data_IF_700987216669
#
_entry.id   IF_700987216669
#
_cell.length_a   1.000
_cell.length_b   1.000
_cell.length_c   1.000
_cell.angle_alpha   90.00
_cell.angle_beta   90.00
_cell.angle_gamma   90.00
#
_symmetry.space_group_name_H-M   'P 1'
#
loop_
_entity.id
_entity.type
_entity.pdbx_description
1 polymer ?
#
# COMPACT_ATOMS: atom_id res chain seq x y z
N UNK A 1 2.82 10.94 13.49
CA UNK A 1 2.40 9.43 13.98
C UNK A 1 1.14 9.29 13.14
N UNK A 2 -0.05 9.14 13.64
CA UNK A 2 -1.39 8.67 12.99
C UNK A 2 -1.63 9.25 11.90
N UNK A 3 -1.20 10.21 10.86
CA UNK A 3 -1.61 11.09 10.11
C UNK A 3 -0.66 10.26 8.99
N UNK A 4 0.69 9.77 9.35
CA UNK A 4 1.75 9.28 8.49
C UNK A 4 1.27 8.03 8.35
N UNK A 5 0.62 7.05 9.20
CA UNK A 5 0.28 5.77 9.23
C UNK A 5 -1.73 5.82 7.96
N UNK A 6 -1.57 7.25 8.14
CA UNK A 6 -3.21 7.40 7.28
C UNK A 6 -2.39 7.39 5.84
N UNK A 7 -1.57 7.96 5.82
CA UNK A 7 -0.96 8.84 3.89
C UNK A 7 -0.18 7.66 4.24
N UNK A 8 0.93 7.03 4.60
CA UNK A 8 1.29 5.23 4.15
C UNK A 8 0.10 4.22 3.68
N UNK A 9 -1.66 4.18 4.58
CA UNK A 9 -2.13 3.78 3.86
C UNK A 9 -3.12 3.99 2.63
N UNK A 10 -3.28 4.89 2.34
CA UNK A 10 -3.28 5.71 1.23
C UNK A 10 -2.69 5.54 -0.10
N UNK A 11 -1.15 5.75 0.25
CA UNK A 11 0.05 5.07 -0.78
C UNK A 11 -0.36 3.92 -0.87
N UNK A 12 -0.30 2.82 -0.03
CA UNK A 12 -0.36 1.52 -0.62
C UNK A 12 -1.58 1.00 -1.65
N UNK A 13 -2.97 1.58 -1.05
CA UNK A 13 -4.01 1.61 -1.78
C UNK A 13 -3.86 1.77 -2.96
N UNK A 14 -3.45 2.77 -3.35
CA UNK A 14 -2.92 3.70 -4.85
C UNK A 14 -1.54 2.68 -5.30
N UNK A 15 -1.20 1.73 -4.43
CA UNK A 15 0.15 1.27 -5.42
C UNK A 15 1.52 1.92 -4.67
N UNK A 16 1.50 3.31 -4.27
CA UNK A 16 2.72 3.41 -4.02
C UNK A 16 3.30 2.46 -2.70
N UNK A 17 4.55 2.36 -3.03
CA UNK A 17 5.86 1.70 -1.81
C UNK A 17 6.02 2.87 -1.28
N UNK A 18 5.67 2.41 0.48
CA UNK A 18 6.37 3.04 1.11
C UNK A 18 7.70 3.48 1.72
N UNK A 19 8.34 1.72 1.66
CA UNK A 19 9.62 1.31 1.83
C UNK A 19 10.03 0.50 0.38
N UNK A 20 11.34 0.67 0.34
CA UNK A 20 12.46 0.04 -0.62
C UNK A 20 13.39 -0.18 -0.37
N UNK A 21 14.30 -1.01 -0.88
CA UNK A 21 15.97 -1.55 -0.93
C UNK A 21 16.48 -0.36 -1.88
N UNK A 22 17.22 0.38 -1.27
CA UNK A 22 18.29 1.19 -2.04
C UNK A 22 19.46 0.32 -2.61
N UNK A 23 19.96 1.27 -3.82
CA UNK A 23 21.27 0.44 -4.29
C UNK A 23 22.39 -0.03 -3.87
N UNK A 24 22.21 0.10 -2.59
CA UNK A 24 23.30 -0.15 -1.28
C UNK A 24 22.86 -1.39 -0.66
N UNK A 25 21.33 -1.83 -0.78
CA UNK A 25 21.41 -3.32 -0.18
C UNK A 25 20.37 -2.60 1.02
N UNK A 26 19.93 -1.47 1.63
CA UNK A 26 19.48 -0.68 2.78
C UNK A 26 18.03 -0.70 2.80
N UNK A 27 17.68 -0.53 3.34
CA UNK A 27 15.65 -0.38 3.52
C UNK A 27 15.88 0.64 3.59
N UNK A 28 15.07 1.45 3.00
CA UNK A 28 14.53 2.94 2.95
C UNK A 28 13.14 3.22 3.39
N UNK A 29 12.59 3.85 3.95
CA UNK A 29 11.13 4.91 4.17
C UNK A 29 11.02 6.15 3.23
N UNK A 30 10.57 5.65 2.72
CA UNK A 30 9.93 7.19 1.37
C UNK A 30 9.52 8.31 2.53
N UNK A 31 9.98 9.36 2.89
CA UNK A 31 9.49 10.30 3.54
C UNK A 31 8.11 11.21 3.08
N UNK A 32 7.31 11.81 3.93
CA UNK A 32 5.70 11.77 3.82
C UNK A 32 5.67 12.95 2.84
N UNK A 33 6.47 13.93 2.63
CA UNK A 33 6.23 14.82 1.66
C UNK A 33 6.32 13.87 0.28
N UNK A 34 7.68 13.30 0.22
CA UNK A 34 7.31 11.82 -0.93
C UNK A 34 6.33 11.47 -0.91
N UNK A 35 5.71 11.01 -0.37
CA UNK A 35 4.53 9.94 -0.37
C UNK A 35 3.13 10.84 -1.14
N UNK A 36 3.29 12.37 -0.27
CA UNK A 36 2.00 13.33 -0.96
C UNK A 36 2.34 13.91 -2.45
N UNK A 37 3.80 13.77 -2.54
CA UNK A 37 4.20 14.42 -4.28
C UNK A 37 3.95 13.37 -5.27
N UNK A 38 4.23 11.86 -4.80
CA UNK A 38 3.77 10.71 -5.71
C UNK A 38 2.23 10.65 -5.69
N UNK A 39 1.37 11.14 -4.55
CA UNK A 39 -0.27 10.68 -4.55
C UNK A 39 -0.43 11.91 -5.59
N UNK A 40 -0.56 13.02 -5.18
CA UNK A 40 -0.80 14.42 -5.69
C UNK A 40 -0.36 14.39 -7.65
N UNK A 41 0.80 13.46 -8.35
CA UNK A 41 0.80 13.24 -9.23
C UNK A 41 -0.61 12.61 -9.91
N UNK A 42 -0.97 11.61 -8.96
CA UNK A 42 -2.52 10.78 -9.48
C UNK A 42 -3.28 11.76 -9.48
N UNK A 43 -4.83 11.86 -9.87
CA UNK A 43 -6.26 12.46 -9.03
C UNK A 43 -6.27 11.96 -7.21
N UNK A 44 -5.56 12.10 -6.77
CA UNK A 44 -5.68 12.04 -5.28
C UNK A 44 -5.31 13.06 -4.59
N UNK A 45 -6.31 13.55 -3.56
CA UNK A 45 -6.19 14.49 -2.73
C UNK A 45 -5.66 13.83 -1.77
N UNK A 46 -3.95 14.56 -1.06
CA UNK A 46 -3.47 14.46 -0.42
C UNK A 46 -2.19 15.01 0.15
N UNK A 47 -2.46 16.83 -0.29
CA UNK A 47 -1.89 17.93 0.38
C UNK A 47 -2.29 17.80 1.45
N UNK A 48 -2.90 17.37 2.83
CA UNK A 48 -3.37 18.03 4.13
C UNK A 48 -3.48 16.56 4.55
N UNK A 49 -3.61 16.35 5.78
CA UNK A 49 -3.99 14.84 6.88
C UNK A 49 -5.23 14.64 6.96
N UNK A 50 -6.21 16.28 6.77
CA UNK A 50 -7.38 15.95 6.30
C UNK A 50 -7.77 15.36 5.30
N UNK A 51 -7.37 15.99 4.20
CA UNK A 51 -7.39 15.51 3.01
C UNK A 51 -7.01 13.64 2.77
N UNK A 52 -6.08 13.67 3.13
CA UNK A 52 -5.73 11.95 3.51
C UNK A 52 -6.90 10.92 3.67
N UNK A 53 -7.70 11.78 5.01
CA UNK A 53 -8.54 11.06 5.72
C UNK A 53 -10.05 11.18 4.74
N UNK A 54 -10.39 11.81 3.90
CA UNK A 54 -11.58 12.23 3.18
C UNK A 54 -11.16 11.44 1.93
N UNK A 55 -9.92 10.93 1.14
CA UNK A 55 -9.77 10.22 0.55
C UNK A 55 -9.65 8.51 0.67
N UNK A 56 -9.41 8.51 2.09
CA UNK A 56 -9.83 7.16 2.57
C UNK A 56 -11.00 6.49 2.82
N UNK A 57 -11.87 7.00 3.19
CA UNK A 57 -13.45 7.13 3.67
C UNK A 57 -14.17 7.19 2.32
N UNK A 58 -13.87 7.65 1.04
CA UNK A 58 -13.84 7.69 -0.46
C UNK A 58 -14.01 6.14 -0.92
N UNK A 59 -12.45 6.10 -0.88
CA UNK A 59 -12.03 4.85 -1.05
C UNK A 59 -12.88 3.50 -0.61
N UNK A 60 -13.12 3.87 1.19
CA UNK A 60 -13.57 2.62 1.68
C UNK A 60 -15.17 1.89 0.94
N UNK A 61 -15.81 3.33 0.40
CA UNK A 61 -17.26 3.57 0.34
C UNK A 61 -17.24 3.35 -1.55
N UNK A 62 -15.99 3.07 -2.14
CA UNK A 62 -15.83 2.60 -3.87
C UNK A 62 -15.88 1.34 -3.43
N UNK A 63 -17.12 0.59 -4.17
CA UNK A 63 -17.15 -1.06 -3.91
C UNK A 63 -15.89 -1.78 -4.61
N UNK A 64 -15.74 -0.69 -5.60
CA UNK A 64 -14.49 -1.41 -6.20
C UNK A 64 -13.26 -1.97 -5.61
N UNK A 65 -13.08 -1.58 -4.97
CA UNK A 65 -11.93 -1.60 -3.85
C UNK A 65 -11.93 -2.22 -2.64
N UNK A 66 -13.21 -2.57 -2.38
CA UNK A 66 -13.58 -3.90 -1.56
C UNK A 66 -13.41 -5.05 -2.59
N UNK A 67 -13.71 -5.39 -3.65
CA UNK A 67 -14.00 -6.45 -4.22
C UNK A 67 -12.44 -6.96 -4.57
N UNK A 68 -11.05 -5.73 -4.84
CA UNK A 68 -10.09 -6.06 -4.89
C UNK A 68 -9.12 -6.76 -3.76
N UNK A 69 -9.66 -5.85 -2.20
CA UNK A 69 -9.23 -6.72 -0.97
C UNK A 69 -9.63 -8.01 -0.47
N UNK A 70 -10.60 -8.25 -1.14
CA UNK A 70 -10.82 -9.82 -1.01
C UNK A 70 -10.00 -10.75 -1.85
N UNK A 71 -9.69 -10.62 -3.19
CA UNK A 71 -9.03 -11.07 -4.05
C UNK A 71 -7.09 -11.23 -3.64
N UNK A 72 -7.15 -10.11 -3.11
CA UNK A 72 -5.53 -10.15 -2.85
C UNK A 72 -5.35 -10.71 -1.16
N UNK A 73 -6.70 -11.51 -0.79
CA UNK A 73 -6.56 -11.53 0.49
C UNK A 73 -6.54 -13.39 0.37
N UNK A 74 -7.06 -13.74 -0.45
CA UNK A 74 -7.56 -15.15 -0.61
C UNK A 74 -6.12 -16.34 -1.33
N UNK A 75 -5.45 -15.47 -2.21
CA UNK A 75 -3.99 -15.66 -2.45
C UNK A 75 -3.16 -16.24 -1.82
N UNK A 76 -3.03 -15.51 -0.73
CA UNK A 76 -1.56 -15.70 -0.19
C UNK A 76 -2.05 -16.87 0.81
N UNK A 77 -3.19 -17.90 0.62
CA UNK A 77 -3.37 -18.91 1.00
C UNK A 77 -2.94 -20.41 0.96
N UNK A 78 -2.39 -19.82 -0.89
CA UNK A 78 -2.36 -20.71 -2.05
C UNK A 78 -0.78 -21.50 -2.16
N UNK A 79 0.16 -20.41 -1.57
CA UNK A 79 1.41 -20.61 -2.18
C UNK A 79 2.02 -21.49 -0.96
N UNK A 80 1.37 -22.24 -0.58
CA UNK A 80 2.44 -23.48 -0.12
C UNK A 80 2.76 -24.07 -1.06
N UNK A 81 3.75 -23.96 -2.09
CA UNK A 81 4.59 -24.78 -2.73
C UNK A 81 5.69 -26.10 -1.96
N UNK A 82 4.89 -27.26 -1.84
CA UNK A 82 4.80 -28.17 -0.91
C UNK A 82 6.21 -29.08 -1.98
N UNK A 83 7.46 -28.58 -0.76
CA UNK A 83 9.12 -28.55 -1.51
C UNK A 83 8.61 -30.48 -1.50
N UNK A 84 9.10 -30.98 -2.70
CA UNK A 84 9.14 -31.66 -2.76
C UNK A 84 10.29 -32.66 -1.76
N UNK A 85 10.20 -33.44 -0.74
CA UNK A 85 11.12 -34.29 -0.15
C UNK A 85 11.09 -35.97 -1.37
N UNK A 86 12.82 -35.78 -1.48
CA UNK A 86 13.56 -36.31 -2.08
C UNK A 86 13.32 -37.95 -1.47
N UNK A 87 12.99 -39.19 -2.40
CA UNK A 87 13.52 -40.51 -1.96
C UNK A 87 14.85 -40.82 -0.99
N UNK A 88 14.56 -41.31 0.24
CA UNK A 88 16.01 -42.46 0.53
C UNK A 88 14.97 -43.80 1.78
#
# INVERSE_FOLDING_TARGET
MKDDAALGQLARAHGVLSSYRDVQGRERTASPDTLRALLSASPVAAESARLVRESLEALANDGRFQALGKVMNEDRGKTSLGARGDDT
#
